data_IF_548555388109
#
_entry.id   IF_548555388109
#
_cell.length_a   1.000
_cell.length_b   1.000
_cell.length_c   1.000
_cell.angle_alpha   90.00
_cell.angle_beta   90.00
_cell.angle_gamma   90.00
#
_symmetry.space_group_name_H-M   'P 1'
#
loop_
_entity.id
_entity.type
_entity.pdbx_description
1 polymer ?
#
# COMPACT_ATOMS: atom_id res chain seq x y z
N UNK A 1 1.40 -1.46 24.52
CA UNK A 1 2.43 -2.52 24.63
C UNK A 1 3.72 -1.91 23.70
N UNK A 2 4.25 -3.08 23.84
CA UNK A 2 5.58 -2.58 22.40
C UNK A 2 5.54 -2.74 21.09
N UNK A 3 5.13 -1.73 20.41
CA UNK A 3 5.06 -1.94 18.80
C UNK A 3 6.42 -3.52 18.48
N UNK A 4 5.59 -3.80 17.25
CA UNK A 4 5.87 -5.08 16.53
C UNK A 4 6.90 -4.90 15.90
N UNK A 5 6.99 -3.37 15.09
CA UNK A 5 8.44 -2.67 14.50
C UNK A 5 8.04 -1.46 14.50
N UNK A 6 9.51 -1.05 15.02
CA UNK A 6 10.12 0.55 14.69
C UNK A 6 10.99 1.18 14.66
N UNK A 7 11.24 1.83 13.32
CA UNK A 7 11.93 2.50 12.99
C UNK A 7 12.35 4.05 13.82
N UNK A 8 13.61 4.55 13.93
CA UNK A 8 14.09 5.75 14.68
C UNK A 8 15.36 6.31 13.43
N UNK A 9 14.94 7.41 13.34
CA UNK A 9 16.16 8.05 12.24
C UNK A 9 16.70 6.88 11.42
N UNK A 10 16.22 6.10 10.62
CA UNK A 10 16.42 5.08 9.67
C UNK A 10 16.89 6.03 8.62
N UNK A 11 18.48 5.80 8.36
CA UNK A 11 18.86 5.94 6.70
C UNK A 11 19.74 5.17 6.48
N UNK A 12 19.61 5.55 4.96
CA UNK A 12 20.36 4.79 4.07
C UNK A 12 20.54 5.46 2.59
N UNK A 13 21.94 5.39 2.66
CA UNK A 13 22.90 5.88 1.74
C UNK A 13 23.66 4.85 0.81
N UNK A 14 23.52 4.91 -0.64
CA UNK A 14 23.84 3.84 -1.74
C UNK A 14 25.36 4.85 -2.48
N UNK A 15 26.20 3.97 -2.15
CA UNK A 15 27.66 4.56 -2.73
C UNK A 15 27.95 6.03 -1.98
N UNK A 16 27.68 6.61 -0.94
CA UNK A 16 27.70 8.14 -0.52
C UNK A 16 26.84 9.14 -1.24
N UNK A 17 25.97 8.95 -2.08
CA UNK A 17 25.17 9.45 -3.16
C UNK A 17 24.12 9.68 -3.27
N UNK A 18 23.49 8.57 -3.19
CA UNK A 18 22.00 8.50 -3.08
C UNK A 18 21.60 8.05 -1.75
N UNK A 19 20.64 9.31 -1.33
CA UNK A 19 20.11 8.78 -0.20
C UNK A 19 18.29 8.52 -0.46
N UNK A 20 18.50 7.10 -0.08
CA UNK A 20 17.59 6.75 -0.49
C UNK A 20 16.13 6.54 0.95
N UNK A 21 16.73 6.33 1.63
CA UNK A 21 15.87 6.80 3.14
C UNK A 21 16.85 7.72 4.04
N UNK A 22 15.74 8.86 4.56
CA UNK A 22 16.50 10.38 4.70
C UNK A 22 15.80 10.55 6.42
N UNK A 23 16.12 9.32 7.24
CA UNK A 23 15.69 9.92 8.88
C UNK A 23 14.39 9.65 8.94
N UNK A 24 13.76 8.32 8.44
CA UNK A 24 12.31 7.33 8.19
C UNK A 24 12.27 7.35 10.12
N UNK A 25 10.93 7.13 10.09
CA UNK A 25 10.22 7.16 11.56
C UNK A 25 9.03 6.10 11.14
N UNK A 26 9.22 4.94 11.84
CA UNK A 26 7.99 4.20 11.68
C UNK A 26 7.33 3.38 13.05
N UNK A 27 6.31 3.24 13.65
CA UNK A 27 5.96 2.64 14.66
C UNK A 27 4.81 1.77 13.63
N UNK A 28 4.78 0.30 13.90
CA UNK A 28 3.93 -0.65 14.22
C UNK A 28 3.25 -1.51 15.15
N UNK A 29 2.22 -1.23 15.27
CA UNK A 29 1.70 -1.85 16.78
C UNK A 29 1.94 -3.85 16.21
N UNK A 30 1.61 -4.32 17.15
CA UNK A 30 0.99 -5.53 16.77
C UNK A 30 -0.51 -5.97 16.90
N UNK A 31 -0.49 -6.72 16.00
CA UNK A 31 -1.70 -7.38 15.38
C UNK A 31 -2.62 -6.22 14.27
N UNK A 32 -1.45 -5.44 13.80
CA UNK A 32 -2.19 -4.02 12.74
C UNK A 32 -1.33 -4.96 11.14
N UNK A 33 -2.55 -4.44 10.69
CA UNK A 33 -1.84 -4.31 9.10
C UNK A 33 -1.73 -2.92 8.48
N UNK A 34 0.06 -2.59 8.16
CA UNK A 34 0.63 -1.07 7.93
C UNK A 34 0.52 -1.39 6.84
N UNK A 35 0.14 -0.09 5.97
CA UNK A 35 0.61 0.42 4.56
C UNK A 35 1.38 1.01 4.02
N UNK A 36 2.64 0.82 3.69
CA UNK A 36 4.05 1.34 2.63
C UNK A 36 3.49 2.05 1.19
N UNK A 37 2.91 3.30 1.59
CA UNK A 37 2.64 3.84 0.29
C UNK A 37 3.69 4.33 -0.54
N UNK A 38 4.23 5.09 -2.01
CA UNK A 38 4.24 5.92 -2.26
C UNK A 38 5.04 5.62 -3.37
N UNK A 39 5.54 6.98 -4.37
CA UNK A 39 5.88 6.66 -6.07
C UNK A 39 7.06 5.50 -5.91
N UNK A 40 7.62 5.07 -7.11
CA UNK A 40 8.97 4.90 -7.16
C UNK A 40 9.68 5.33 -6.90
N UNK A 41 11.00 4.81 -6.72
CA UNK A 41 11.97 5.66 -5.83
C UNK A 41 11.87 6.35 -4.73
N UNK A 42 10.34 6.27 -4.02
CA UNK A 42 10.16 6.76 -2.60
C UNK A 42 11.05 6.49 -1.90
N UNK A 43 11.61 4.96 -1.45
CA UNK A 43 12.40 4.46 -0.60
C UNK A 43 11.93 3.78 0.17
N UNK A 44 10.23 2.94 -0.50
CA UNK A 44 9.52 1.95 0.05
C UNK A 44 10.56 0.74 0.28
N UNK A 45 11.09 0.01 -1.05
CA UNK A 45 11.67 -1.26 -1.11
C UNK A 45 12.83 -1.31 -0.25
N UNK A 46 13.70 -0.22 -0.04
CA UNK A 46 14.75 -0.06 0.51
C UNK A 46 14.80 -0.02 2.09
N UNK A 47 13.35 0.61 2.42
CA UNK A 47 12.52 0.54 4.19
C UNK A 47 12.48 -0.89 4.54
N UNK A 48 11.70 -1.67 3.62
CA UNK A 48 11.25 -3.21 3.86
C UNK A 48 12.35 -3.91 3.49
N UNK A 49 13.38 -3.70 2.60
CA UNK A 49 14.63 -4.79 3.03
C UNK A 49 15.72 -4.48 4.18
N UNK A 50 15.26 -3.32 4.56
CA UNK A 50 16.17 -2.76 6.06
C UNK A 50 15.32 -3.84 7.15
N UNK A 51 14.05 -3.64 7.14
CA UNK A 51 13.11 -4.18 8.49
C UNK A 51 13.17 -5.66 8.16
N UNK A 52 13.14 -6.59 6.89
CA UNK A 52 13.46 -7.40 6.76
C UNK A 52 15.10 -8.45 6.97
N UNK A 53 15.48 -7.40 7.22
CA UNK A 53 17.66 -7.67 7.34
C UNK A 53 18.07 -7.88 6.11
N UNK A 54 18.01 -7.79 4.89
CA UNK A 54 18.45 -7.96 4.06
C UNK A 54 19.76 -7.23 3.66
N UNK A 55 19.09 -5.73 4.21
CA UNK A 55 19.58 -4.85 3.74
C UNK A 55 19.77 -4.28 5.24
N UNK A 56 21.24 -3.65 5.80
CA UNK A 56 22.14 -2.94 6.43
C UNK A 56 21.92 -1.21 6.28
N UNK A 57 20.71 -0.83 7.45
CA UNK A 57 20.78 0.40 7.68
C UNK A 57 22.30 1.27 7.49
N UNK A 58 22.42 2.59 7.05
CA UNK A 58 23.57 3.84 6.57
C UNK A 58 23.60 3.87 8.57
N UNK A 59 22.49 4.39 8.94
CA UNK A 59 22.41 4.71 10.43
C UNK A 59 21.08 4.63 10.89
N UNK A 60 20.70 4.75 12.44
CA UNK A 60 19.79 4.59 12.37
C UNK A 60 19.15 3.77 13.50
N UNK A 61 18.36 3.06 13.85
CA UNK A 61 17.54 2.30 14.90
C UNK A 61 16.27 1.60 14.44
N UNK A 62 16.13 0.08 13.90
CA UNK A 62 15.34 -0.42 13.89
C UNK A 62 15.42 -2.08 14.89
N UNK A 63 14.06 -1.99 15.52
CA UNK A 63 13.70 -3.02 16.47
C UNK A 63 12.53 -3.64 16.33
N UNK A 64 11.91 -4.89 16.19
CA UNK A 64 10.97 -6.16 15.54
C UNK A 64 11.05 -7.01 16.84
N UNK A 65 10.11 -6.65 16.91
CA UNK A 65 9.34 -7.43 18.59
C UNK A 65 9.91 -6.97 20.20
N UNK A 66 10.76 -5.82 19.85
CA UNK A 66 11.56 -5.15 20.71
C UNK A 66 13.53 -5.85 20.48
N UNK A 67 13.57 -6.64 19.78
CA UNK A 67 14.95 -6.99 19.17
C UNK A 67 15.72 -6.70 17.69
N UNK A 68 17.31 -6.32 17.85
CA UNK A 68 17.50 -6.28 16.70
C UNK A 68 18.26 -7.09 15.76
N UNK A 69 18.59 -7.01 14.60
CA UNK A 69 18.84 -7.99 13.65
C UNK A 69 20.60 -8.45 14.05
N UNK A 70 21.15 -7.32 14.30
CA UNK A 70 23.06 -7.41 15.28
C UNK A 70 22.61 -8.77 16.27
N UNK A 71 21.45 -8.64 16.92
CA UNK A 71 22.05 -9.70 18.02
C UNK A 71 21.18 -11.24 17.87
N UNK A 72 19.93 -11.21 16.94
CA UNK A 72 19.16 -11.68 16.98
C UNK A 72 18.14 -12.43 15.77
N UNK A 73 18.88 -12.69 14.62
CA UNK A 73 19.13 -12.68 13.34
C UNK A 73 18.15 -14.13 13.22
N UNK A 74 18.76 -14.89 13.77
CA UNK A 74 18.14 -16.15 13.97
C UNK A 74 16.74 -16.30 14.35
N UNK A 75 15.83 -15.37 15.64
CA UNK A 75 15.09 -15.54 16.09
C UNK A 75 13.77 -14.71 15.20
N UNK A 76 14.75 -13.62 14.57
CA UNK A 76 13.64 -13.04 13.90
C UNK A 76 12.99 -13.73 12.96
N UNK A 77 13.96 -14.44 11.51
CA UNK A 77 13.40 -14.94 11.09
C UNK A 77 12.76 -16.18 11.02
N UNK A 78 12.22 -16.89 12.98
CA UNK A 78 11.33 -17.71 12.76
C UNK A 78 10.43 -17.47 12.99
N UNK A 79 9.96 -15.78 12.99
CA UNK A 79 9.17 -15.35 13.42
C UNK A 79 8.48 -14.69 12.23
N UNK A 80 9.11 -14.20 10.97
CA UNK A 80 8.78 -13.27 10.20
C UNK A 80 8.62 -14.36 8.82
N UNK A 81 7.70 -13.75 8.08
CA UNK A 81 6.99 -14.51 6.69
C UNK A 81 7.37 -13.87 5.63
N UNK A 82 7.83 -13.84 5.04
CA UNK A 82 8.83 -12.67 3.70
C UNK A 82 7.87 -13.10 2.13
N UNK A 83 7.51 -12.51 1.83
CA UNK A 83 6.69 -12.69 0.18
C UNK A 83 6.94 -10.91 -0.75
N UNK A 84 8.30 -11.01 -1.60
CA UNK A 84 9.13 -10.33 -2.64
C UNK A 84 8.07 -10.22 -3.67
N UNK A 85 7.67 -9.18 -4.15
CA UNK A 85 7.39 -8.78 -5.41
C UNK A 85 7.51 -9.71 -6.81
N UNK A 86 9.43 -10.08 -7.05
CA UNK A 86 9.22 -11.57 -7.82
C UNK A 86 9.98 -12.59 -6.34
N UNK A 87 8.90 -13.12 -6.03
CA UNK A 87 9.24 -14.73 -5.39
C UNK A 87 10.03 -15.19 -7.00
N UNK A 88 10.94 -16.04 -7.04
CA UNK A 88 10.84 -17.17 -7.81
C UNK A 88 11.67 -18.63 -7.40
N UNK A 89 10.28 -18.91 -7.29
CA UNK A 89 10.16 -20.29 -6.92
C UNK A 89 10.62 -21.35 -8.21
N UNK A 90 10.93 -22.31 -7.73
CA UNK A 90 11.65 -23.31 -8.78
C UNK A 90 10.23 -23.99 -9.48
N UNK A 91 10.46 -23.84 -10.90
CA UNK A 91 9.65 -24.75 -11.78
C UNK A 91 9.57 -25.97 -11.84
N UNK A 92 10.64 -26.89 -11.19
CA UNK A 92 10.49 -28.44 -11.46
C UNK A 92 9.94 -28.61 -10.02
N UNK A 93 9.74 -27.96 -9.21
CA UNK A 93 8.90 -28.39 -8.13
C UNK A 93 7.56 -28.49 -8.22
N UNK A 94 6.94 -29.41 -7.87
CA UNK A 94 5.40 -29.48 -7.35
C UNK A 94 4.68 -28.59 -6.16
N UNK A 95 3.73 -27.52 -6.38
CA UNK A 95 3.15 -26.97 -5.28
C UNK A 95 3.15 -27.28 -3.76
N UNK A 96 3.01 -28.53 -3.30
CA UNK A 96 3.12 -29.25 -2.34
C UNK A 96 4.44 -29.06 -1.95
N UNK A 97 5.23 -29.51 -2.38
CA UNK A 97 6.93 -29.84 -2.62
C UNK A 97 7.94 -28.52 -2.53
N UNK A 98 7.37 -27.80 -2.79
CA UNK A 98 7.75 -26.19 -2.63
C UNK A 98 7.36 -25.82 -0.89
N UNK A 99 5.85 -26.15 -1.00
CA UNK A 99 5.63 -25.42 0.80
C UNK A 99 6.42 -26.26 1.73
N UNK A 100 6.94 -27.94 1.47
CA UNK A 100 7.06 -28.72 2.35
C UNK A 100 9.04 -27.84 2.43
N UNK A 101 9.13 -27.76 1.17
CA UNK A 101 10.67 -27.34 1.46
C UNK A 101 10.97 -26.13 1.72
N UNK A 102 9.88 -24.90 2.03
CA UNK A 102 10.13 -24.08 2.44
C UNK A 102 9.36 -23.93 4.40
N UNK A 103 9.11 -24.89 4.89
CA UNK A 103 8.50 -25.62 5.95
C UNK A 103 9.70 -25.89 6.55
N UNK A 104 10.61 -27.07 5.87
CA UNK A 104 11.57 -27.06 6.17
C UNK A 104 13.11 -26.76 7.00
N UNK A 105 12.52 -25.30 6.73
CA UNK A 105 13.91 -23.46 7.37
C UNK A 105 13.11 -23.32 8.91
N UNK A 106 11.97 -23.87 9.06
CA UNK A 106 11.34 -23.53 10.47
C UNK A 106 11.49 -24.62 11.58
N UNK A 107 11.35 -24.41 13.00
CA UNK A 107 11.47 -25.47 13.46
C UNK A 107 9.98 -25.92 14.11
N UNK A 108 8.77 -25.21 13.71
CA UNK A 108 7.91 -24.99 14.21
C UNK A 108 6.79 -24.54 13.07
N UNK A 109 6.83 -24.78 11.84
CA UNK A 109 6.09 -24.90 10.62
C UNK A 109 4.37 -25.49 11.00
N UNK A 110 3.93 -24.55 10.18
CA UNK A 110 2.20 -24.57 9.91
C UNK A 110 2.45 -26.48 8.93
N UNK A 111 1.28 -26.68 9.27
CA UNK A 111 1.21 -27.90 7.99
C UNK A 111 1.04 -27.88 6.44
N UNK A 112 1.66 -27.71 5.91
CA UNK A 112 1.59 -27.86 4.23
C UNK A 112 0.47 -27.77 3.81
N UNK A 113 -0.62 -28.44 3.59
CA UNK A 113 -1.91 -28.84 3.63
C UNK A 113 -2.77 -28.19 4.11
N UNK A 114 -2.65 -27.40 5.17
CA UNK A 114 -3.40 -26.85 5.48
C UNK A 114 -2.99 -25.22 5.10
N UNK A 115 -2.37 -24.91 5.04
CA UNK A 115 -1.64 -23.34 4.22
C UNK A 115 -2.13 -23.30 2.93
N UNK A 116 -1.63 -24.59 2.23
CA UNK A 116 -2.15 -24.93 0.92
C UNK A 116 -3.82 -24.55 0.55
N UNK A 117 -4.77 -25.01 1.61
CA UNK A 117 -6.54 -24.78 1.71
C UNK A 117 -6.65 -23.36 2.09
N UNK A 118 -5.44 -22.42 2.77
CA UNK A 118 -5.96 -21.80 3.47
C UNK A 118 -5.86 -20.01 1.72
N UNK A 119 -4.64 -21.11 1.22
CA UNK A 119 -4.93 -20.40 -0.31
C UNK A 119 -5.24 -21.21 -1.13
N UNK A 120 -6.18 -21.76 -1.29
CA UNK A 120 -6.98 -22.74 -2.02
C UNK A 120 -6.43 -23.03 -3.20
N UNK A 121 -5.01 -23.97 -2.61
CA UNK A 121 -3.83 -24.13 -4.01
C UNK A 121 -4.12 -25.91 -3.60
N UNK A 122 -4.94 -26.47 -2.86
CA UNK A 122 -5.14 -27.85 -2.51
C UNK A 122 -5.00 -28.88 -3.91
N UNK A 123 -6.28 -28.20 -4.70
CA UNK A 123 -6.49 -28.84 -5.96
C UNK A 123 -5.39 -29.33 -7.31
N UNK A 124 -4.50 -28.04 -6.78
CA UNK A 124 -2.84 -27.71 -7.29
C UNK A 124 -1.48 -28.18 -6.58
N UNK A 125 -2.00 -29.10 -5.83
CA UNK A 125 -0.92 -29.92 -4.90
C UNK A 125 0.30 -30.07 -5.80
N UNK A 126 -0.13 -30.92 -6.27
CA UNK A 126 0.48 -32.30 -6.91
C UNK A 126 1.02 -31.16 -8.83
N UNK A 127 0.17 -29.93 -8.93
CA UNK A 127 0.99 -29.50 -10.36
C UNK A 127 2.36 -28.79 -9.92
N UNK A 128 2.74 -28.94 -11.19
CA UNK A 128 4.27 -28.23 -11.37
C UNK A 128 4.19 -26.23 -10.83
N UNK A 129 4.96 -26.07 -10.47
CA UNK A 129 4.84 -24.63 -10.11
C UNK A 129 5.30 -23.87 -11.64
N UNK A 130 5.45 -24.39 -12.31
CA UNK A 130 5.87 -23.52 -14.00
C UNK A 130 4.19 -23.37 -14.72
N UNK A 131 3.56 -24.57 -14.24
CA UNK A 131 2.19 -24.36 -14.69
C UNK A 131 1.03 -23.76 -14.30
N UNK A 132 1.49 -23.32 -13.28
CA UNK A 132 0.65 -21.99 -12.54
C UNK A 132 0.19 -20.94 -13.19
N UNK A 133 -0.97 -20.69 -12.71
CA UNK A 133 -1.23 -18.89 -13.25
C UNK A 133 -0.62 -17.83 -12.61
N UNK A 134 -0.31 -16.80 -13.14
CA UNK A 134 0.14 -15.34 -12.21
C UNK A 134 -0.54 -15.34 -10.64
N UNK A 135 -1.87 -15.44 -10.94
CA UNK A 135 -2.43 -15.11 -9.34
C UNK A 135 -2.15 -16.77 -8.74
N UNK A 136 -2.04 -18.11 -9.06
CA UNK A 136 -1.84 -19.22 -8.25
C UNK A 136 -0.26 -19.30 -7.71
N UNK A 137 0.51 -18.82 -8.43
CA UNK A 137 1.91 -18.14 -7.95
C UNK A 137 2.21 -17.53 -6.90
N UNK A 138 1.34 -16.39 -7.24
CA UNK A 138 1.46 -15.27 -6.16
C UNK A 138 1.05 -15.82 -4.85
N UNK A 139 -0.22 -16.76 -4.72
CA UNK A 139 -0.80 -17.01 -3.87
C UNK A 139 -0.11 -18.51 -2.79
N UNK A 140 1.26 -18.95 -4.23
CA UNK A 140 2.35 -20.10 -3.70
C UNK A 140 3.43 -19.37 -2.94
N UNK A 141 3.34 -17.95 -3.14
CA UNK A 141 4.68 -16.84 -2.92
C UNK A 141 3.80 -16.96 -1.34
N UNK A 142 2.91 -16.71 -1.19
CA UNK A 142 2.75 -15.89 -0.04
C UNK A 142 2.31 -17.23 1.08
N UNK A 143 1.69 -18.32 0.20
CA UNK A 143 1.64 -19.97 1.22
C UNK A 143 3.16 -20.31 1.67
N UNK A 144 3.80 -19.96 1.08
CA UNK A 144 5.79 -20.20 1.65
C UNK A 144 6.61 -19.34 2.51
N UNK A 145 5.56 -17.75 2.54
CA UNK A 145 5.74 -16.99 4.04
C UNK A 145 4.68 -17.06 5.20
N UNK A 146 3.65 -17.67 4.91
CA UNK A 146 3.31 -18.16 5.69
C UNK A 146 3.49 -19.32 6.64
N UNK A 147 3.86 -20.27 5.86
CA UNK A 147 3.91 -21.89 6.50
C UNK A 147 5.16 -21.91 7.76
N UNK A 148 5.97 -20.51 8.14
CA UNK A 148 6.88 -20.73 9.15
C UNK A 148 5.94 -20.35 10.27
N UNK A 149 4.94 -20.46 10.21
CA UNK A 149 3.68 -19.45 11.65
C UNK A 149 4.19 -18.33 11.81
N UNK A 150 4.72 -17.35 10.95
CA UNK A 150 5.18 -15.90 11.42
C UNK A 150 4.35 -15.44 12.26
N UNK A 151 4.71 -14.61 13.19
CA UNK A 151 4.04 -13.39 13.87
C UNK A 151 4.16 -11.90 13.29
N UNK A 152 4.92 -11.64 11.84
CA UNK A 152 4.90 -10.74 11.32
C UNK A 152 4.98 -10.84 9.46
N UNK A 153 4.26 -10.32 8.97
CA UNK A 153 4.37 -11.03 7.53
C UNK A 153 4.42 -9.77 6.51
N UNK A 154 5.60 -9.43 6.23
CA UNK A 154 6.06 -8.89 4.97
C UNK A 154 5.19 -9.45 3.95
N UNK A 155 4.68 -8.24 2.79
CA UNK A 155 3.90 -8.27 1.63
C UNK A 155 4.52 -7.00 1.07
N UNK A 156 5.26 -7.47 -0.39
CA UNK A 156 5.69 -6.58 -1.40
C UNK A 156 4.92 -6.66 -2.34
N UNK A 157 4.16 -5.47 -2.60
CA UNK A 157 3.14 -5.01 -4.07
C UNK A 157 2.14 -7.38 -4.27
N UNK A 158 1.89 -7.46 -3.07
CA UNK A 158 1.11 -8.58 -2.86
C UNK A 158 -0.06 -9.19 -3.90
N UNK A 159 -0.57 -8.09 -4.83
CA UNK A 159 -1.94 -8.41 -5.45
C UNK A 159 -1.53 -7.80 -6.89
N UNK A 160 -0.17 -7.38 -7.56
CA UNK A 160 0.17 -6.89 -8.68
C UNK A 160 0.16 -7.93 -9.87
N UNK A 161 -0.73 -7.34 -10.66
CA UNK A 161 -0.62 -8.54 -11.51
C UNK A 161 -1.99 -9.47 -11.69
N UNK A 162 -2.44 -9.69 -10.37
CA UNK A 162 -3.79 -10.36 -10.04
C UNK A 162 -5.14 -9.90 -10.88
N UNK A 163 -5.93 -10.80 -10.95
CA UNK A 163 -7.14 -10.86 -11.59
C UNK A 163 -7.98 -9.84 -10.10
N UNK A 164 -9.29 -9.60 -10.43
CA UNK A 164 -10.02 -8.87 -9.46
C UNK A 164 -10.40 -9.87 -8.07
N UNK A 165 -11.07 -11.33 -8.76
CA UNK A 165 -10.64 -12.22 -7.56
C UNK A 165 -10.08 -12.64 -7.45
N UNK A 166 -8.68 -12.91 -7.61
CA UNK A 166 -7.44 -13.28 -7.30
C UNK A 166 -7.03 -12.51 -6.04
N UNK A 167 -7.04 -11.37 -6.53
CA UNK A 167 -6.91 -10.30 -5.56
C UNK A 167 -7.72 -10.37 -4.23
N UNK A 168 -9.09 -10.36 -4.59
CA UNK A 168 -10.39 -10.46 -3.51
C UNK A 168 -9.87 -11.98 -2.16
N UNK A 169 -9.44 -12.57 -2.82
CA UNK A 169 -9.25 -14.32 -2.01
C UNK A 169 -7.89 -13.82 -1.27
N UNK A 170 -6.98 -13.20 -1.53
CA UNK A 170 -5.39 -12.71 -0.95
C UNK A 170 -6.15 -12.00 0.20
N UNK A 171 -6.47 -11.13 -0.02
CA UNK A 171 -6.78 -10.30 1.06
C UNK A 171 -7.91 -10.50 2.21
N UNK A 172 -8.63 -11.65 1.77
CA UNK A 172 -9.56 -12.23 2.98
C UNK A 172 -8.07 -13.68 3.34
N UNK A 173 -7.55 -13.41 2.74
CA UNK A 173 -6.23 -14.29 3.58
C UNK A 173 -5.40 -13.44 4.43
N UNK A 174 -5.11 -12.11 4.00
CA UNK A 174 -4.26 -11.28 4.82
C UNK A 174 -4.81 -11.06 5.99
N UNK A 175 -6.25 -10.53 5.89
CA UNK A 175 -6.85 -9.91 7.04
C UNK A 175 -7.74 -11.37 7.63
N UNK A 176 -7.80 -12.51 7.44
CA UNK A 176 -7.23 -14.18 8.36
C UNK A 176 -6.22 -13.98 9.19
N UNK A 177 -4.99 -13.77 8.73
CA UNK A 177 -3.79 -13.57 9.25
C UNK A 177 -3.98 -12.62 10.60
N UNK A 178 -4.65 -11.42 10.06
CA UNK A 178 -4.21 -10.16 11.77
C UNK A 178 -5.48 -10.61 12.24
N UNK A 179 -6.60 -11.09 11.89
CA UNK A 179 -7.66 -10.94 12.77
C UNK A 179 -7.10 -12.52 13.57
N UNK A 180 -6.26 -13.29 13.12
CA UNK A 180 -5.68 -14.20 14.18
C UNK A 180 -4.52 -13.91 14.99
N UNK A 181 -4.30 -11.86 15.07
CA UNK A 181 -3.26 -11.33 15.70
C UNK A 181 -1.95 -10.86 15.07
N UNK A 182 -2.07 -12.06 13.64
CA UNK A 182 -0.89 -11.36 13.15
C UNK A 182 -0.44 -9.94 12.60
N UNK A 183 0.91 -9.74 12.61
CA UNK A 183 1.14 -8.04 12.23
C UNK A 183 1.56 -8.42 10.50
N UNK A 184 1.12 -6.93 9.73
CA UNK A 184 1.21 -7.40 8.46
C UNK A 184 1.51 -6.01 8.32
N UNK A 185 2.89 -5.75 7.47
CA UNK A 185 3.24 -4.46 6.58
C UNK A 185 3.42 -4.99 5.06
N UNK A 186 2.75 -4.19 4.47
CA UNK A 186 2.49 -4.39 2.92
C UNK A 186 3.17 -3.11 2.38
N UNK A 187 3.70 -2.83 1.22
CA UNK A 187 3.65 -1.98 0.23
C UNK A 187 2.41 -2.49 -0.47
N UNK A 188 1.97 -1.56 -1.10
CA UNK A 188 0.97 -1.10 -2.48
C UNK A 188 0.89 -0.20 -3.26
N UNK A 189 0.38 0.25 -5.07
CA UNK A 189 0.55 1.34 -5.78
C UNK A 189 -1.13 1.05 -6.18
N UNK A 190 -2.04 0.15 -5.37
CA UNK A 190 -3.45 0.48 -5.40
C UNK A 190 -4.05 0.98 -3.73
N UNK A 191 -4.69 2.06 -4.44
CA UNK A 191 -5.15 2.92 -3.22
C UNK A 191 -6.59 1.87 -2.52
N UNK A 192 -7.57 1.61 -3.20
CA UNK A 192 -8.26 0.36 -2.88
C UNK A 192 -7.90 -0.78 -1.97
N UNK A 193 -6.08 -1.17 -2.68
CA UNK A 193 -6.14 -2.47 -1.62
C UNK A 193 -5.80 -1.52 0.20
N UNK A 194 -4.60 -0.73 -0.03
CA UNK A 194 -4.75 -0.15 1.55
C UNK A 194 -5.70 0.68 2.29
N UNK A 195 -6.99 1.41 1.12
CA UNK A 195 -7.88 1.43 1.65
C UNK A 195 -8.78 0.36 2.96
N UNK A 196 -8.72 -0.89 2.23
CA UNK A 196 -9.22 -2.07 3.02
C UNK A 196 -8.63 -2.60 3.10
N UNK A 197 -7.28 -2.81 3.26
CA UNK A 197 -6.84 -3.70 4.49
C UNK A 197 -5.94 -3.08 5.49
N UNK A 198 -5.57 -1.97 5.25
CA UNK A 198 -4.03 -1.44 6.17
C UNK A 198 -5.40 -0.36 7.59
N UNK A 199 -5.20 -0.86 8.44
CA UNK A 199 -5.51 -0.06 10.09
C UNK A 199 -5.02 1.17 9.75
N UNK A 200 -4.06 1.33 9.61
CA UNK A 200 -2.51 2.81 9.54
C UNK A 200 -1.74 2.30 8.14
N UNK A 201 -1.56 3.64 7.57
CA UNK A 201 -0.67 3.52 6.37
C UNK A 201 0.34 4.97 6.46
N UNK A 202 1.59 4.83 6.02
CA UNK A 202 2.30 5.78 6.26
C UNK A 202 2.81 6.01 4.34
N UNK A 203 2.82 7.52 3.99
CA UNK A 203 2.64 7.87 2.53
C UNK A 203 4.44 8.31 2.71
N UNK A 204 5.06 8.12 1.80
CA UNK A 204 6.02 8.08 1.82
C UNK A 204 6.99 8.61 0.19
N UNK A 205 7.66 9.56 0.20
CA UNK A 205 8.36 10.39 -0.75
C UNK A 205 9.20 10.92 -0.40
N UNK A 206 10.86 10.77 -1.36
CA UNK A 206 11.90 11.22 -0.93
C UNK A 206 12.51 10.79 0.27
N UNK A 207 11.96 9.56 0.42
CA UNK A 207 13.17 8.81 1.68
C UNK A 207 12.38 9.17 2.87
N UNK A 208 11.63 10.07 3.18
CA UNK A 208 10.76 10.38 4.46
C UNK A 208 8.88 9.91 4.27
N UNK A 209 8.57 9.49 5.81
CA UNK A 209 7.08 9.45 5.73
C UNK A 209 6.79 11.40 5.93
N UNK A 210 6.01 11.36 4.62
CA UNK A 210 5.35 13.14 4.57
C UNK A 210 3.51 12.87 4.96
N UNK A 211 2.93 11.75 5.60
CA UNK A 211 2.23 11.48 6.14
C UNK A 211 1.76 10.37 6.25
N UNK A 212 0.70 10.23 7.41
CA UNK A 212 0.72 8.59 8.43
C UNK A 212 -0.83 9.21 9.29
N UNK A 213 -1.45 7.71 8.90
CA UNK A 213 -2.66 7.88 9.87
C UNK A 213 -3.39 6.47 9.26
N UNK A 214 -4.86 6.52 9.99
CA UNK A 214 -6.03 5.73 9.18
C UNK A 214 -6.14 6.09 7.67
N UNK A 215 -6.81 5.44 6.65
CA UNK A 215 -7.02 5.80 5.50
C UNK A 215 -8.15 6.97 5.46
N UNK A 216 -8.97 6.90 6.79
CA UNK A 216 -9.93 7.74 6.70
C UNK A 216 -9.62 9.19 7.16
N UNK A 217 -8.35 9.39 8.44
CA UNK A 217 -8.18 10.15 8.91
C UNK A 217 -7.08 11.27 7.65
N UNK A 218 -6.17 10.34 7.04
CA UNK A 218 -5.82 10.93 5.83
C UNK A 218 -6.98 11.81 4.58
N UNK A 219 -7.65 10.75 4.44
CA UNK A 219 -9.09 11.13 3.65
C UNK A 219 -9.44 12.64 4.06
N UNK A 220 -9.39 12.56 5.31
CA UNK A 220 -10.22 14.02 6.10
C UNK A 220 -9.76 15.44 5.94
N UNK A 221 -8.10 14.45 5.96
CA UNK A 221 -7.24 16.19 6.11
C UNK A 221 -7.12 16.17 4.45
N UNK A 222 -7.62 16.33 3.62
CA UNK A 222 -8.14 16.56 2.51
C UNK A 222 -8.74 17.92 2.80
N UNK A 223 -9.70 18.17 3.45
CA UNK A 223 -10.45 19.18 4.02
C UNK A 223 -11.69 18.88 3.40
N UNK A 224 -12.14 17.91 2.64
CA UNK A 224 -13.70 17.71 2.61
C UNK A 224 -13.79 16.35 2.05
N UNK A 225 -14.85 15.52 1.73
CA UNK A 225 -15.40 13.94 1.65
C UNK A 225 -15.65 14.04 0.23
N UNK A 226 -15.94 14.35 -0.35
CA UNK A 226 -15.94 14.78 -1.58
C UNK A 226 -15.54 15.46 -2.57
N UNK A 227 -15.60 14.88 -3.51
CA UNK A 227 -14.95 15.14 -4.60
C UNK A 227 -16.02 15.74 -5.80
N UNK A 228 -15.89 16.96 -6.75
CA UNK A 228 -16.81 17.30 -8.14
C UNK A 228 -15.80 17.29 -9.24
N UNK A 229 -16.12 16.80 -9.89
CA UNK A 229 -14.93 16.84 -11.00
C UNK A 229 -15.99 17.18 -12.35
N UNK A 230 -15.36 18.28 -13.02
CA UNK A 230 -16.38 19.32 -13.91
C UNK A 230 -15.21 19.54 -15.08
N UNK A 231 -16.11 19.66 -16.62
CA UNK A 231 -15.44 19.98 -17.08
C UNK A 231 -16.36 21.16 -18.18
N UNK A 232 -15.64 22.42 -18.92
CA UNK A 232 -16.82 23.42 -19.51
C UNK A 232 -15.70 23.51 -20.81
N UNK A 233 -16.95 24.42 -21.72
CA UNK A 233 -16.30 24.59 -23.02
C UNK A 233 -15.38 25.87 -22.50
N UNK A 234 -14.30 26.26 -23.94
CA UNK A 234 -13.38 26.92 -23.79
C UNK A 234 -11.96 26.55 -22.76
N UNK A 235 -11.54 27.82 -22.79
CA UNK A 235 -10.25 27.50 -22.47
C UNK A 235 -10.32 27.61 -21.15
N UNK A 236 -10.09 26.61 -20.18
CA UNK A 236 -10.22 26.74 -18.96
C UNK A 236 -8.34 27.53 -18.22
N UNK A 237 -7.72 27.75 -18.62
CA UNK A 237 -6.71 27.64 -18.30
C UNK A 237 -6.19 29.20 -17.46
N UNK A 238 -6.12 28.84 -16.26
CA UNK A 238 -5.55 29.76 -15.40
C UNK A 238 -6.74 31.26 -14.73
N UNK A 239 -7.41 31.39 -15.17
CA UNK A 239 -8.05 32.68 -14.71
C UNK A 239 -9.51 32.36 -14.22
N UNK A 240 -10.18 31.11 -14.06
CA UNK A 240 -11.16 31.14 -13.25
C UNK A 240 -10.98 29.83 -12.26
N UNK A 241 -9.64 30.18 -11.96
CA UNK A 241 -9.68 29.18 -10.53
C UNK A 241 -10.07 29.82 -9.25
N UNK A 242 -10.13 31.29 -9.24
CA UNK A 242 -10.63 31.97 -8.17
C UNK A 242 -11.97 32.15 -7.99
N UNK A 243 -12.79 31.83 -9.35
CA UNK A 243 -14.64 31.94 -9.54
C UNK A 243 -14.47 30.35 -8.82
N UNK A 244 -14.01 29.23 -8.99
CA UNK A 244 -14.29 28.09 -8.42
C UNK A 244 -13.52 27.89 -6.96
N UNK A 245 -12.96 28.96 -6.66
CA UNK A 245 -12.33 28.41 -5.29
C UNK A 245 -13.54 29.58 -4.05
N UNK A 246 -14.39 30.50 -4.97
CA UNK A 246 -15.46 31.46 -4.16
C UNK A 246 -16.62 30.51 -3.76
N UNK A 247 -17.32 29.27 -4.61
CA UNK A 247 -17.94 28.81 -4.39
C UNK A 247 -18.20 28.13 -3.20
N UNK A 248 -19.64 27.85 -2.52
CA UNK A 248 -20.18 27.20 -0.90
C UNK A 248 -19.75 26.16 -1.14
N UNK A 249 -18.27 26.02 0.17
CA UNK A 249 -18.21 24.65 0.56
C UNK A 249 -16.97 23.76 0.14
N UNK A 250 -16.24 24.83 -1.40
CA UNK A 250 -15.06 24.31 -1.90
C UNK A 250 -13.91 24.44 -0.74
N UNK A 251 -13.24 23.59 -0.29
CA UNK A 251 -11.73 24.17 -0.01
C UNK A 251 -10.68 23.75 -0.45
N UNK A 252 -10.63 23.08 -1.77
CA UNK A 252 -9.50 23.30 -2.76
C UNK A 252 -10.08 22.91 -4.01
N UNK A 253 -9.05 23.66 -5.31
CA UNK A 253 -9.17 23.86 -6.35
C UNK A 253 -8.14 23.10 -7.26
N UNK A 254 -8.09 21.97 -8.21
CA UNK A 254 -7.87 21.10 -8.83
C UNK A 254 -7.68 21.43 -10.08
N UNK A 255 -6.71 21.42 -11.35
CA UNK A 255 -7.11 21.52 -12.10
C UNK A 255 -6.06 19.88 -12.94
N UNK A 256 -6.87 18.91 -13.60
CA UNK A 256 -6.25 18.06 -13.70
C UNK A 256 -6.77 17.06 -15.40
N UNK A 257 -5.69 16.62 -16.28
CA UNK A 257 -6.40 16.65 -17.81
C UNK A 257 -7.29 17.33 -18.56
N UNK A 258 -7.83 18.33 -18.14
CA UNK A 258 -8.63 19.77 -18.47
C UNK A 258 -10.07 19.34 -17.95
N UNK A 259 -10.13 18.70 -16.95
CA UNK A 259 -11.37 18.52 -15.84
C UNK A 259 -10.51 19.42 -14.44
N UNK A 260 -11.46 19.87 -14.22
CA UNK A 260 -11.68 21.03 -12.99
C UNK A 260 -12.23 20.35 -12.09
N UNK A 261 -11.33 19.57 -10.23
CA UNK A 261 -11.50 18.94 -9.26
C UNK A 261 -11.83 19.79 -8.15
N UNK A 262 -12.75 20.07 -7.99
CA UNK A 262 -13.19 20.63 -6.53
C UNK A 262 -13.37 19.42 -5.33
N UNK A 263 -12.37 19.91 -3.82
CA UNK A 263 -13.04 19.12 -2.94
C UNK A 263 -13.82 20.24 -2.50
N UNK A 264 -15.09 19.72 -1.79
CA UNK A 264 -15.91 19.98 -1.13
C UNK A 264 -16.73 18.93 0.24
N UNK A 265 -17.28 20.31 1.37
CA UNK A 265 -17.85 19.35 2.21
C UNK A 265 -19.54 19.20 1.99
N UNK A 266 -20.18 19.97 1.15
CA UNK A 266 -21.45 20.30 0.93
C UNK A 266 -22.08 19.85 -0.23
N UNK A 267 -21.65 19.20 -1.32
CA UNK A 267 -21.60 18.90 -2.47
C UNK A 267 -23.51 19.30 -3.20
N UNK A 268 -24.21 19.34 -1.93
CA UNK A 268 -25.98 19.71 -2.48
C UNK A 268 -25.82 21.51 -2.33
N UNK A 269 -24.50 21.93 -1.84
CA UNK A 269 -24.32 23.45 -1.81
C UNK A 269 -23.88 23.91 -2.85
N UNK A 270 -22.67 23.09 -3.28
CA UNK A 270 -21.70 23.29 -4.82
C UNK A 270 -22.16 23.28 -5.33
N UNK A 271 -22.68 22.32 -6.02
CA UNK A 271 -23.23 22.01 -7.16
C UNK A 271 -24.23 22.90 -7.99
N UNK A 272 -25.14 23.69 -6.79
CA UNK A 272 -25.81 24.17 -7.62
C UNK A 272 -25.30 25.66 -7.94
N UNK A 273 -24.63 26.02 -7.30
CA UNK A 273 -23.45 27.34 -7.21
C UNK A 273 -22.91 27.45 -8.03
N UNK A 274 -22.07 25.56 -8.73
CA UNK A 274 -21.11 25.63 -9.51
C UNK A 274 -22.10 25.79 -11.23
N UNK A 275 -22.99 25.37 -11.42
CA UNK A 275 -24.23 25.44 -12.68
C UNK A 275 -24.36 26.97 -12.61
N UNK A 276 -24.77 27.96 -11.80
CA UNK A 276 -24.81 29.49 -11.78
C UNK A 276 -23.77 30.25 -12.45
N UNK A 277 -22.27 29.60 -11.67
CA UNK A 277 -21.10 30.08 -12.24
C UNK A 277 -20.75 29.23 -13.44
N UNK A 278 -20.92 28.89 -14.08
CA UNK A 278 -20.56 27.80 -15.66
C UNK A 278 -21.50 28.84 -16.05
N UNK A 279 -22.52 28.72 -16.01
CA UNK A 279 -23.38 30.21 -16.87
C UNK A 279 -23.16 31.91 -16.72
N UNK A 280 -22.86 31.78 -15.59
CA UNK A 280 -22.48 33.35 -15.65
C UNK A 280 -20.83 33.68 -16.34
N UNK A 281 -20.15 32.65 -16.29
CA UNK A 281 -18.77 33.21 -17.39
C UNK A 281 -19.42 32.54 -18.86
N UNK A 282 -20.24 32.44 -18.93
CA UNK A 282 -21.11 32.13 -20.63
C UNK A 282 -20.10 30.67 -20.83
N UNK A 283 -19.70 29.92 -20.21
CA UNK A 283 -19.40 28.92 -20.39
C UNK A 283 -20.94 27.50 -20.62
N UNK A 284 -20.70 26.12 -21.09
CA UNK A 284 -21.35 25.44 -21.27
C UNK A 284 -20.61 23.89 -20.32
N UNK A 285 -21.55 23.87 -19.48
CA UNK A 285 -20.45 22.20 -18.75
C UNK A 285 -21.13 21.45 -19.86
N UNK A 286 -19.84 20.49 -19.85
CA UNK A 286 -19.77 19.38 -20.77
C UNK A 286 -19.99 18.11 -20.30
N UNK A 287 -19.30 17.86 -18.76
CA UNK A 287 -19.26 16.90 -17.94
C UNK A 287 -19.68 17.02 -16.29
N UNK A 288 -19.74 16.39 -15.84
CA UNK A 288 -20.07 16.25 -14.18
C UNK A 288 -20.37 15.42 -13.74
N UNK A 289 -19.57 15.42 -12.84
CA UNK A 289 -19.17 13.84 -11.57
C UNK A 289 -19.21 14.19 -10.45
N UNK A 290 -19.65 13.51 -9.68
CA UNK A 290 -19.04 13.38 -7.70
C UNK A 290 -19.13 11.71 -7.46
N UNK A 291 -17.94 12.19 -6.63
CA UNK A 291 -17.46 11.15 -5.80
C UNK A 291 -16.83 10.96 -4.71
N UNK A 292 -16.85 10.18 -3.70
CA UNK A 292 -15.96 10.35 -2.64
C UNK A 292 -14.68 10.81 -2.51
N UNK A 293 -14.23 11.20 -2.12
CA UNK A 293 -12.28 11.48 -1.56
C UNK A 293 -11.89 10.39 -1.41
N UNK A 294 -10.71 9.95 -2.03
CA UNK A 294 -10.13 8.84 -1.83
C UNK A 294 -8.62 8.79 -1.39
N UNK A 295 -7.91 8.11 -1.20
CA UNK A 295 -6.63 8.12 -1.01
C UNK A 295 -5.81 8.60 -2.00
N UNK A 296 -6.40 8.04 -3.26
CA UNK A 296 -5.20 8.93 -4.36
C UNK A 296 -5.33 10.32 -4.43
N UNK A 297 -6.63 10.85 -3.92
CA UNK A 297 -6.35 12.38 -3.73
C UNK A 297 -5.81 12.68 -2.64
N UNK A 298 -5.75 12.32 -1.74
CA UNK A 298 -4.85 12.48 -0.57
C UNK A 298 -3.46 12.67 -1.03
N UNK A 299 -3.08 11.54 -1.81
CA UNK A 299 -1.40 10.99 -2.80
C UNK A 299 -1.20 12.08 -3.75
N UNK A 300 -2.04 12.63 -4.53
CA UNK A 300 -1.90 13.33 -5.25
C UNK A 300 -1.86 15.12 -4.92
N UNK A 301 -2.31 15.15 -3.76
CA UNK A 301 -1.73 16.48 -3.34
C UNK A 301 -0.50 16.51 -2.36
N UNK A 302 -0.29 15.53 -2.19
CA UNK A 302 0.58 15.04 -1.07
C UNK A 302 1.83 14.89 -2.24
N UNK A 303 2.27 14.45 -3.01
CA UNK A 303 3.40 14.53 -4.11
C UNK A 303 3.11 14.94 -5.41
N UNK A 304 2.05 15.76 -5.84
CA UNK A 304 1.95 16.45 -6.89
C UNK A 304 1.75 15.20 -8.57
N UNK A 305 1.64 14.15 -8.11
CA UNK A 305 1.92 12.83 -9.19
C UNK A 305 1.26 11.85 -9.00
N UNK A 306 0.46 11.45 -9.78
CA UNK A 306 -0.51 9.94 -9.75
C UNK A 306 0.34 8.55 -9.46
N UNK A 307 -0.01 7.67 -8.95
CA UNK A 307 0.55 6.91 -8.31
C UNK A 307 0.84 5.94 -9.81
N UNK A 308 0.07 5.77 -10.77
CA UNK A 308 0.40 4.93 -11.77
C UNK A 308 1.15 5.76 -13.43
N UNK A 309 1.28 7.05 -13.23
CA UNK A 309 2.18 7.76 -14.34
C UNK A 309 3.54 7.03 -14.30
N UNK A 310 3.94 6.11 -14.65
CA UNK A 310 5.31 5.75 -14.61
C UNK A 310 5.41 4.24 -16.10
#
# INVERSE_FOLDING_TARGET
>A
MAPAIQCRDLRKTYDGKVEAVRGLNLEIEAGECFGLLGPNGAGKTTTIEILEGLLAPTSGQVTILGQTWKDNARELREVMGISLQETRLSEKLTVLETVELFSGFYRQPRAPLEVLEQMQLTEKADAWVGKLSGGQRQRLAVATALVGNPRILFLDEPTTGLDPQSRRQLWDTIRGFQQAGGTVLLTTHYMDEAERLCDRLAIVDHGQVIAEGTPSDLIERLGGHHMVEFQVSGNSNGDSADVWRALPGVEAVRHDNGFVCLNVHEPHLTIPALLVAVEKEGQHLLHLTTRQASLEDVFVRLTGRHLREE
#
